data_IF_839419674006
#
_entry.id   IF_839419674006
#
_cell.length_a   1.000
_cell.length_b   1.000
_cell.length_c   1.000
_cell.angle_alpha   90.00
_cell.angle_beta   90.00
_cell.angle_gamma   90.00
#
_symmetry.space_group_name_H-M   'P 1'
#
loop_
_entity.id
_entity.type
_entity.pdbx_description
1 polymer ?
#
# COMPACT_ATOMS: atom_id res chain seq x y z
N UNK A 1 -4.61 6.51 19.83
CA UNK A 1 -4.48 5.57 19.09
C UNK A 1 -5.04 5.94 17.54
N UNK A 2 -4.03 5.88 16.91
CA UNK A 2 -4.15 7.04 15.50
C UNK A 2 -4.94 5.77 14.59
N UNK A 3 -5.87 6.09 13.51
CA UNK A 3 -6.40 5.18 13.22
C UNK A 3 -6.55 5.59 11.41
N UNK A 4 -6.03 4.84 10.84
CA UNK A 4 -6.30 5.09 9.22
C UNK A 4 -7.60 4.26 8.47
N UNK A 5 -8.82 4.98 8.31
CA UNK A 5 -9.66 4.59 7.66
C UNK A 5 -9.42 4.67 6.19
N UNK A 6 -9.40 3.02 5.54
CA UNK A 6 -9.62 2.93 4.24
C UNK A 6 -10.67 2.40 3.86
N UNK A 7 -11.60 3.42 2.88
CA UNK A 7 -13.06 2.80 2.59
C UNK A 7 -12.58 2.02 1.38
N UNK A 8 -11.47 2.43 0.39
CA UNK A 8 -11.40 1.51 -0.92
C UNK A 8 -9.65 1.63 -1.24
N UNK A 9 -9.52 0.29 -1.21
CA UNK A 9 -8.25 0.00 -2.15
C UNK A 9 -8.63 -0.61 -3.07
N UNK A 10 -7.69 0.15 -4.27
CA UNK A 10 -7.92 -0.64 -5.89
C UNK A 10 -6.87 -0.94 -6.76
N UNK A 11 -6.21 -2.15 -6.21
CA UNK A 11 -4.50 -2.30 -7.16
C UNK A 11 -5.10 -3.04 -8.49
N UNK A 12 -4.43 -2.51 -9.61
CA UNK A 12 -4.30 -3.24 -10.82
C UNK A 12 -2.80 -3.83 -10.87
N UNK A 13 -3.26 -5.09 -10.70
CA UNK A 13 -2.04 -6.28 -10.95
C UNK A 13 -2.22 -6.87 -12.23
N UNK A 14 -0.55 -6.91 -12.50
CA UNK A 14 -0.39 -8.15 -14.26
C UNK A 14 0.50 -9.16 -13.55
N UNK A 15 0.99 -9.84 -14.10
CA UNK A 15 1.75 -10.58 -13.76
C UNK A 15 1.68 -11.72 -12.51
N UNK A 16 0.46 -11.85 -11.85
CA UNK A 16 0.13 -12.45 -10.31
C UNK A 16 -1.34 -13.18 -10.90
N UNK A 17 -1.25 -14.56 -10.19
CA UNK A 17 -2.55 -15.18 -9.98
C UNK A 17 -3.73 -14.42 -8.81
N UNK A 18 -4.95 -14.53 -9.31
CA UNK A 18 -6.06 -14.75 -8.88
C UNK A 18 -5.40 -14.71 -7.10
N UNK A 19 -5.04 -15.80 -6.82
CA UNK A 19 -4.87 -16.19 -5.33
C UNK A 19 -3.54 -15.57 -4.97
N UNK A 20 -2.67 -15.15 -5.66
CA UNK A 20 -1.82 -14.16 -5.14
C UNK A 20 -1.64 -12.60 -5.24
N UNK A 21 -3.20 -12.24 -6.09
CA UNK A 21 -3.02 -10.68 -5.72
C UNK A 21 -4.35 -10.83 -5.03
N UNK A 22 -4.64 -11.69 -4.49
CA UNK A 22 -5.75 -12.11 -3.15
C UNK A 22 -4.97 -11.45 -1.54
N UNK A 23 -3.95 -12.55 -1.94
CA UNK A 23 -2.81 -12.74 -1.09
C UNK A 23 -1.83 -11.16 -0.68
N UNK A 24 -2.24 -10.67 -1.48
CA UNK A 24 -1.28 -9.66 -1.70
C UNK A 24 -2.11 -8.65 -1.40
N UNK A 25 -3.24 -8.41 -1.48
CA UNK A 25 -4.30 -7.27 -1.16
C UNK A 25 -4.53 -7.10 0.45
N UNK A 26 -4.37 -8.42 0.89
CA UNK A 26 -4.36 -8.67 2.63
C UNK A 26 -3.03 -8.37 3.24
N UNK A 27 -2.07 -8.63 2.68
CA UNK A 27 -0.76 -8.10 3.35
C UNK A 27 -0.54 -6.93 3.43
N UNK A 28 -1.25 -6.12 2.10
CA UNK A 28 -1.21 -4.60 2.05
C UNK A 28 -1.87 -4.19 3.05
N UNK A 29 -3.17 -4.52 3.15
CA UNK A 29 -4.19 -4.27 4.23
C UNK A 29 -3.52 -3.95 5.26
N UNK A 30 -2.87 -5.37 6.08
CA UNK A 30 -2.43 -5.87 7.10
C UNK A 30 -1.23 -4.69 7.58
N UNK A 31 -0.18 -4.23 6.49
CA UNK A 31 1.10 -3.87 6.39
C UNK A 31 0.61 -2.29 7.00
N UNK A 32 -0.67 -1.90 6.22
CA UNK A 32 -1.15 -0.36 6.54
C UNK A 32 -1.48 -0.37 8.07
N UNK A 33 -2.66 -1.30 8.47
CA UNK A 33 -3.02 -1.61 9.56
C UNK A 33 -1.73 -1.63 10.92
N UNK A 34 -0.68 -1.93 10.20
CA UNK A 34 0.51 -1.71 10.98
C UNK A 34 1.34 -1.01 10.78
N UNK A 35 1.46 -0.05 9.96
CA UNK A 35 1.71 1.24 9.40
C UNK A 35 1.80 2.47 10.71
N UNK A 36 2.78 2.87 11.06
CA UNK A 36 3.19 4.52 11.73
C UNK A 36 2.98 5.88 11.10
N UNK A 37 1.76 5.87 10.52
CA UNK A 37 1.19 7.05 9.35
C UNK A 37 1.02 8.48 10.13
N UNK A 38 1.81 9.67 10.58
CA UNK A 38 1.72 10.67 10.99
C UNK A 38 0.40 11.42 10.45
N UNK A 39 -0.15 12.19 11.88
CA UNK A 39 -1.77 12.78 11.75
C UNK A 39 -1.55 13.92 10.73
N UNK A 40 -0.64 14.65 10.71
CA UNK A 40 -0.58 15.58 9.75
C UNK A 40 -0.96 15.30 8.02
N UNK A 41 -0.30 13.96 7.36
CA UNK A 41 -0.69 13.48 6.28
C UNK A 41 -2.41 13.05 5.74
N UNK A 42 -3.08 12.91 6.50
CA UNK A 42 -5.05 12.48 6.70
C UNK A 42 -5.69 13.55 6.68
N UNK A 43 -5.54 14.72 6.74
CA UNK A 43 -6.83 15.58 6.74
C UNK A 43 -7.22 15.77 5.69
N UNK A 44 -6.74 15.49 4.59
CA UNK A 44 -7.56 15.44 3.32
C UNK A 44 -6.91 15.02 2.25
N UNK A 45 -6.34 13.67 1.91
CA UNK A 45 -5.56 13.48 0.85
C UNK A 45 -5.94 12.96 -0.80
N UNK A 46 -7.91 13.39 -0.37
CA UNK A 46 -8.62 12.47 -1.44
C UNK A 46 -8.38 11.25 -2.43
N UNK A 47 -8.26 11.57 -3.65
CA UNK A 47 -7.62 10.06 -4.09
C UNK A 47 -6.39 10.34 -4.23
N UNK A 48 -5.74 9.25 -3.52
CA UNK A 48 -3.99 8.98 -3.28
C UNK A 48 -4.17 8.24 -4.73
N UNK A 49 -3.06 8.28 -6.05
CA UNK A 49 -3.07 7.93 -6.96
C UNK A 49 -1.66 7.44 -6.78
N UNK A 50 -1.01 6.49 -6.60
CA UNK A 50 0.14 5.66 -6.65
C UNK A 50 0.90 4.61 -8.29
N UNK A 51 1.86 5.43 -8.74
CA UNK A 51 2.49 4.51 -9.65
C UNK A 51 3.73 3.96 -9.05
N UNK A 52 3.53 2.75 -8.94
CA UNK A 52 4.62 1.82 -8.07
C UNK A 52 5.10 1.14 -9.23
N UNK A 53 6.76 1.07 -9.35
CA UNK A 53 7.36 0.06 -10.40
C UNK A 53 8.21 -0.78 -9.46
N UNK A 54 7.21 -2.25 -9.02
CA UNK A 54 8.58 -2.92 -8.64
C UNK A 54 9.58 -3.39 -9.12
N UNK A 55 11.22 -3.34 -8.84
CA UNK A 55 12.40 -3.67 -9.41
C UNK A 55 11.93 -5.35 -9.44
N UNK A 56 12.99 -6.12 -10.23
CA UNK A 56 12.95 -8.13 -10.22
C UNK A 56 12.80 -8.33 -8.98
N UNK A 57 13.31 -7.65 -7.98
CA UNK A 57 13.72 -8.17 -6.27
C UNK A 57 12.27 -8.35 -5.46
N UNK A 58 11.78 -7.33 -6.20
CA UNK A 58 10.41 -7.44 -5.54
C UNK A 58 9.24 -8.12 -6.19
N UNK A 59 9.44 -8.40 -7.58
CA UNK A 59 8.86 -9.31 -8.01
C UNK A 59 9.26 -10.82 -8.08
N UNK A 60 9.98 -10.90 -7.20
CA UNK A 60 10.33 -12.24 -6.81
C UNK A 60 9.43 -13.15 -5.53
N UNK A 61 8.63 -12.24 -4.62
CA UNK A 61 7.65 -12.90 -3.79
C UNK A 61 6.81 -11.82 -3.40
N UNK A 62 5.32 -12.17 -3.16
CA UNK A 62 4.32 -11.52 -2.90
C UNK A 62 4.65 -10.37 -1.23
N UNK A 63 5.45 -10.85 -0.61
CA UNK A 63 5.32 -10.10 0.63
C UNK A 63 6.08 -9.49 0.57
N UNK A 64 7.37 -9.24 -0.63
CA UNK A 64 8.54 -8.24 -1.01
C UNK A 64 7.37 -6.87 -1.51
N UNK A 65 6.48 -7.17 -2.30
CA UNK A 65 6.04 -6.60 -3.39
C UNK A 65 4.75 -5.73 -2.20
N UNK A 66 4.23 -6.75 -1.38
CA UNK A 66 3.46 -5.87 -0.09
C UNK A 66 4.03 -4.85 0.23
N UNK A 67 5.02 -4.98 1.12
CA UNK A 67 6.01 -4.18 1.31
C UNK A 67 6.26 -2.79 0.75
N UNK A 68 6.93 -3.39 -0.46
CA UNK A 68 6.85 -2.09 -1.95
C UNK A 68 5.52 -0.80 -1.72
N UNK A 69 4.68 -1.88 -2.04
CA UNK A 69 3.49 -1.33 -1.92
C UNK A 69 3.19 -0.29 -0.54
N UNK A 70 2.66 -0.50 0.69
CA UNK A 70 2.88 0.17 2.22
C UNK A 70 3.87 0.76 1.86
N UNK A 71 5.31 0.96 2.02
CA UNK A 71 6.13 1.74 1.66
C UNK A 71 5.67 3.14 0.70
N UNK A 72 5.33 2.71 -0.42
CA UNK A 72 4.63 3.55 -0.93
C UNK A 72 3.86 4.89 -0.87
N UNK A 73 3.28 3.90 -0.45
CA UNK A 73 1.82 4.97 0.56
C UNK A 73 1.93 5.39 1.77
N UNK A 74 2.81 4.93 2.74
CA UNK A 74 3.11 5.75 4.10
C UNK A 74 4.05 6.94 3.69
N UNK A 75 5.20 6.65 2.70
CA UNK A 75 5.61 7.52 1.87
C UNK A 75 4.54 9.11 1.35
N UNK A 76 3.98 8.78 0.50
CA UNK A 76 3.11 9.26 -0.42
C UNK A 76 2.13 10.37 0.84
N UNK A 77 1.51 9.81 1.91
CA UNK A 77 0.71 10.22 2.90
C UNK A 77 1.52 11.20 3.90
N UNK A 78 2.84 10.71 3.99
CA UNK A 78 3.54 11.62 4.75
C UNK A 78 4.30 12.73 4.31
N UNK A 79 3.87 13.18 2.79
CA UNK A 79 4.56 14.10 1.93
C UNK A 79 3.17 14.97 1.45
N UNK A 80 1.86 14.51 1.45
CA UNK A 80 1.06 15.38 1.59
C UNK A 80 0.38 16.19 2.73
N UNK A 81 1.41 15.98 4.04
CA UNK A 81 1.18 16.49 5.21
C UNK A 81 1.78 17.80 5.06
#
# INVERSE_FOLDING_TARGET
MQEVHIDRLVLKLSGLTEDEGRRLAMKVSEGLAAADIPNAAVENPGALRLDLRASPREQSDVDSLAHHIVSGIVRELSRSA
#
